data_IF_726106611099
#
_entry.id   IF_726106611099
#
_cell.length_a   1.000
_cell.length_b   1.000
_cell.length_c   1.000
_cell.angle_alpha   90.00
_cell.angle_beta   90.00
_cell.angle_gamma   90.00
#
_symmetry.space_group_name_H-M   'P 1'
#
loop_
_entity.id
_entity.type
_entity.pdbx_description
1 polymer ?
2 non-polymer ?
3 water ?
#
# COMPACT_ATOMS: atom_id res chain seq x y z
N UNK A 1 23.53 -0.96 -3.10
CA UNK A 1 23.12 -0.87 -1.66
C UNK A 1 22.24 0.35 -1.37
N UNK A 2 21.04 0.11 -0.84
CA UNK A 2 20.14 1.20 -0.44
C UNK A 2 20.85 2.12 0.55
N UNK A 3 20.91 3.40 0.22
CA UNK A 3 21.57 4.36 1.10
C UNK A 3 20.74 4.55 2.37
N UNK A 4 21.41 5.01 3.42
CA UNK A 4 20.68 5.26 4.67
C UNK A 4 19.63 6.32 4.45
N UNK A 5 19.95 7.33 3.66
CA UNK A 5 19.01 8.44 3.40
C UNK A 5 17.77 7.90 2.69
N UNK A 6 17.98 7.06 1.69
CA UNK A 6 16.88 6.45 0.95
C UNK A 6 16.07 5.49 1.82
N UNK A 7 16.75 4.77 2.71
CA UNK A 7 16.04 3.83 3.60
C UNK A 7 15.11 4.60 4.53
N UNK A 8 15.58 5.74 5.02
CA UNK A 8 14.72 6.60 5.84
C UNK A 8 13.51 7.09 5.05
N UNK A 9 13.73 7.52 3.82
CA UNK A 9 12.58 7.96 3.00
C UNK A 9 11.57 6.85 2.78
N UNK A 10 12.07 5.63 2.52
CA UNK A 10 11.20 4.50 2.26
C UNK A 10 10.44 4.12 3.51
N UNK A 11 11.14 4.05 4.64
CA UNK A 11 10.50 3.59 5.87
C UNK A 11 9.61 4.64 6.50
N UNK A 12 9.94 5.93 6.33
CA UNK A 12 9.34 6.92 7.21
C UNK A 12 8.71 8.13 6.55
N UNK A 13 8.88 8.29 5.23
CA UNK A 13 8.29 9.47 4.60
C UNK A 13 7.06 9.14 3.79
N UNK A 14 5.97 9.83 4.07
CA UNK A 14 4.79 9.81 3.21
C UNK A 14 4.20 11.22 3.22
N UNK A 15 4.88 12.13 2.54
CA UNK A 15 4.49 13.54 2.55
C UNK A 15 3.14 13.79 1.87
N UNK A 16 2.27 14.56 2.53
CA UNK A 16 0.93 14.83 2.00
C UNK A 16 -0.06 15.19 3.10
N UNK A 17 -1.20 15.76 2.70
CA UNK A 17 -2.22 16.27 3.60
C UNK A 17 -3.22 15.24 4.11
N UNK A 18 -3.54 14.26 3.29
CA UNK A 18 -4.57 13.28 3.64
C UNK A 18 -4.11 11.86 3.28
N UNK A 19 -3.04 11.38 3.95
CA UNK A 19 -2.44 10.09 3.61
C UNK A 19 -3.40 8.91 3.67
N UNK A 20 -4.33 8.93 4.62
CA UNK A 20 -5.23 7.80 4.82
C UNK A 20 -6.55 7.92 4.04
N UNK A 21 -6.71 9.03 3.31
CA UNK A 21 -7.89 9.27 2.49
C UNK A 21 -8.22 8.10 1.58
N UNK A 22 -9.53 7.91 1.33
CA UNK A 22 -9.99 6.87 0.40
C UNK A 22 -9.44 7.09 -1.02
N UNK A 23 -9.22 8.35 -1.39
CA UNK A 23 -8.62 8.70 -2.68
C UNK A 23 -7.20 8.14 -2.85
N UNK A 24 -6.58 7.74 -1.75
CA UNK A 24 -5.23 7.17 -1.79
C UNK A 24 -5.19 5.65 -1.85
N UNK A 25 -6.37 5.02 -1.84
CA UNK A 25 -6.45 3.57 -1.80
C UNK A 25 -5.64 2.93 -2.91
N UNK A 26 -5.87 3.35 -4.16
CA UNK A 26 -5.15 2.77 -5.29
C UNK A 26 -3.63 2.98 -5.22
N UNK A 27 -3.18 4.17 -4.84
CA UNK A 27 -1.74 4.37 -4.66
C UNK A 27 -1.14 3.34 -3.74
N UNK A 28 -1.80 3.12 -2.61
CA UNK A 28 -1.30 2.22 -1.59
C UNK A 28 -1.40 0.77 -2.06
N UNK A 29 -2.54 0.40 -2.66
CA UNK A 29 -2.81 -0.99 -3.04
C UNK A 29 -1.97 -1.42 -4.23
N UNK A 30 -1.86 -0.55 -5.23
CA UNK A 30 -1.08 -0.86 -6.42
C UNK A 30 0.37 -1.09 -6.02
N UNK A 31 0.84 -0.32 -5.03
CA UNK A 31 2.19 -0.50 -4.51
C UNK A 31 2.31 -1.81 -3.73
N UNK A 32 1.44 -1.98 -2.74
CA UNK A 32 1.49 -3.15 -1.88
C UNK A 32 1.36 -4.45 -2.68
N UNK A 33 0.43 -4.47 -3.64
CA UNK A 33 0.19 -5.68 -4.42
C UNK A 33 1.13 -5.88 -5.61
N UNK A 34 2.22 -5.13 -5.62
CA UNK A 34 3.35 -5.32 -6.56
C UNK A 34 3.01 -5.04 -8.02
N UNK A 35 2.22 -3.99 -8.26
CA UNK A 35 1.90 -3.60 -9.62
C UNK A 35 2.53 -2.27 -10.01
N UNK A 36 3.52 -1.85 -9.22
CA UNK A 36 4.31 -0.64 -9.52
C UNK A 36 5.81 -0.94 -9.50
N UNK A 37 6.16 -2.20 -9.67
CA UNK A 37 7.57 -2.58 -9.83
C UNK A 37 7.90 -2.62 -11.32
N UNK A 38 8.91 -1.85 -11.72
CA UNK A 38 9.36 -1.79 -13.11
C UNK A 38 8.66 -0.73 -13.92
N UNK A 39 7.34 -0.72 -13.84
CA UNK A 39 6.49 0.25 -14.53
C UNK A 39 5.20 0.37 -13.72
N UNK A 40 4.40 1.40 -13.99
CA UNK A 40 3.10 1.50 -13.36
C UNK A 40 2.07 0.73 -14.18
N UNK A 41 1.46 -0.31 -13.61
CA UNK A 41 0.33 -0.92 -14.30
C UNK A 41 -0.70 0.17 -14.55
N UNK A 42 -1.13 0.36 -15.81
CA UNK A 42 -2.01 1.47 -16.16
C UNK A 42 -3.44 1.39 -15.63
N UNK A 43 -4.03 0.19 -15.63
CA UNK A 43 -5.42 -0.03 -15.20
C UNK A 43 -5.43 -1.31 -14.38
N UNK A 44 -6.11 -1.29 -13.24
CA UNK A 44 -6.28 -2.49 -12.42
C UNK A 44 -7.51 -2.36 -11.54
N UNK A 45 -8.23 -3.47 -11.40
CA UNK A 45 -9.47 -3.53 -10.65
C UNK A 45 -9.31 -4.47 -9.45
N UNK A 46 -9.78 -3.99 -8.30
CA UNK A 46 -9.87 -4.79 -7.09
C UNK A 46 -11.34 -5.13 -6.80
N UNK A 47 -11.58 -6.34 -6.35
CA UNK A 47 -12.92 -6.83 -6.10
C UNK A 47 -13.12 -7.01 -4.60
N UNK A 48 -14.21 -6.44 -4.10
CA UNK A 48 -14.43 -6.43 -2.65
C UNK A 48 -15.40 -7.50 -2.15
N UNK A 49 -15.62 -8.52 -2.96
CA UNK A 49 -16.54 -9.58 -2.63
C UNK A 49 -15.75 -10.76 -2.11
N UNK A 50 -16.43 -11.71 -1.51
CA UNK A 50 -15.71 -12.86 -0.99
C UNK A 50 -15.06 -13.62 -2.13
N UNK A 51 -13.95 -14.27 -1.82
CA UNK A 51 -13.30 -15.11 -2.80
C UNK A 51 -14.22 -16.20 -3.36
N UNK A 52 -15.09 -16.78 -2.51
CA UNK A 52 -16.07 -17.80 -2.97
C UNK A 52 -17.01 -17.24 -4.04
N UNK A 53 -17.49 -16.02 -3.85
CA UNK A 53 -18.35 -15.38 -4.83
C UNK A 53 -17.64 -15.13 -6.15
N UNK A 54 -16.37 -14.72 -6.08
CA UNK A 54 -15.59 -14.51 -7.31
C UNK A 54 -15.29 -15.84 -7.98
N UNK A 55 -14.91 -16.86 -7.20
CA UNK A 55 -14.72 -18.22 -7.79
C UNK A 55 -15.99 -18.76 -8.44
N UNK A 56 -17.15 -18.43 -7.85
CA UNK A 56 -18.45 -18.88 -8.38
C UNK A 56 -18.68 -18.40 -9.82
N UNK A 57 -18.05 -17.28 -10.19
CA UNK A 57 -18.25 -16.71 -11.52
C UNK A 57 -17.84 -17.73 -12.58
N UNK A 58 -16.87 -18.59 -12.26
CA UNK A 58 -16.38 -19.63 -13.17
C UNK A 58 -17.44 -20.67 -13.53
N UNK A 59 -18.58 -20.63 -12.85
CA UNK A 59 -19.68 -21.51 -13.25
C UNK A 59 -20.93 -20.73 -13.65
N UNK A 60 -20.75 -19.44 -13.95
CA UNK A 60 -21.86 -18.56 -14.33
C UNK A 60 -21.89 -18.34 -15.85
N UNK A 61 -22.18 -17.12 -16.31
CA UNK A 61 -22.39 -16.87 -17.74
C UNK A 61 -21.10 -16.81 -18.58
N UNK A 62 -20.92 -17.80 -19.45
CA UNK A 62 -19.85 -17.79 -20.45
C UNK A 62 -19.90 -16.58 -21.38
N UNK A 63 -18.76 -15.89 -21.49
CA UNK A 63 -18.61 -14.85 -22.49
C UNK A 63 -17.21 -14.97 -23.12
N UNK A 64 -17.06 -14.48 -24.34
CA UNK A 64 -15.73 -14.46 -24.95
C UNK A 64 -14.88 -13.40 -24.30
N UNK A 65 -13.62 -13.73 -24.03
CA UNK A 65 -12.70 -12.77 -23.44
C UNK A 65 -12.46 -11.68 -24.47
N UNK A 66 -12.11 -10.48 -24.01
CA UNK A 66 -11.73 -9.38 -24.91
C UNK A 66 -10.66 -9.82 -25.92
N UNK A 67 -9.73 -10.67 -25.48
CA UNK A 67 -8.62 -11.12 -26.32
C UNK A 67 -8.90 -12.35 -27.21
N UNK A 68 -10.16 -12.78 -27.28
CA UNK A 68 -10.54 -13.91 -28.10
C UNK A 68 -10.42 -15.28 -27.45
N UNK A 69 -9.81 -15.36 -26.27
CA UNK A 69 -9.82 -16.63 -25.55
C UNK A 69 -11.26 -16.94 -25.14
N UNK A 70 -11.51 -18.23 -24.90
CA UNK A 70 -12.86 -18.74 -24.79
C UNK A 70 -13.14 -19.32 -23.40
N UNK A 71 -12.37 -18.86 -22.39
CA UNK A 71 -12.57 -19.30 -21.02
C UNK A 71 -12.98 -18.18 -20.07
N UNK A 72 -13.76 -17.21 -20.56
CA UNK A 72 -14.25 -16.12 -19.73
C UNK A 72 -15.68 -16.32 -19.31
N UNK A 73 -16.04 -15.65 -18.22
CA UNK A 73 -17.30 -15.88 -17.52
C UNK A 73 -17.67 -14.56 -16.92
N UNK A 74 -18.96 -14.21 -17.01
CA UNK A 74 -19.46 -12.97 -16.49
C UNK A 74 -20.26 -13.28 -15.22
N UNK A 75 -20.07 -12.46 -14.18
CA UNK A 75 -20.78 -12.64 -12.92
C UNK A 75 -22.27 -12.42 -13.13
N UNK A 76 -23.09 -13.27 -12.49
CA UNK A 76 -24.53 -13.16 -12.64
C UNK A 76 -25.04 -11.85 -12.02
N UNK A 77 -24.40 -11.46 -10.93
CA UNK A 77 -24.76 -10.25 -10.23
C UNK A 77 -23.63 -9.23 -10.27
N UNK A 78 -23.98 -7.97 -10.00
CA UNK A 78 -22.98 -6.94 -9.84
C UNK A 78 -22.16 -7.22 -8.59
N UNK A 79 -20.94 -6.71 -8.60
CA UNK A 79 -20.02 -6.80 -7.48
C UNK A 79 -19.44 -5.45 -7.11
N UNK A 80 -19.08 -5.29 -5.85
CA UNK A 80 -18.44 -4.07 -5.38
C UNK A 80 -16.99 -4.14 -5.79
N UNK A 81 -16.58 -3.20 -6.63
CA UNK A 81 -15.22 -3.16 -7.14
C UNK A 81 -14.66 -1.75 -7.06
N UNK A 82 -13.32 -1.69 -7.11
CA UNK A 82 -12.60 -0.44 -7.18
C UNK A 82 -11.73 -0.48 -8.41
N UNK A 83 -11.84 0.55 -9.25
CA UNK A 83 -10.95 0.74 -10.39
C UNK A 83 -9.81 1.64 -10.02
N UNK A 84 -8.60 1.25 -10.42
CA UNK A 84 -7.42 2.06 -10.25
C UNK A 84 -6.90 2.42 -11.64
N UNK A 85 -6.85 3.71 -11.95
CA UNK A 85 -6.33 4.18 -13.24
C UNK A 85 -5.26 5.24 -13.05
N UNK A 86 -4.13 5.08 -13.72
CA UNK A 86 -3.11 6.10 -13.75
C UNK A 86 -3.63 7.48 -14.16
N UNK A 87 -3.20 8.57 -13.42
CA UNK A 87 -3.50 9.95 -13.79
C UNK A 87 -2.58 10.48 -14.91
N UNK A 88 -2.87 11.70 -15.42
CA UNK A 88 -1.99 12.37 -16.38
C UNK A 88 -0.58 12.59 -15.74
N UNK A 89 -0.67 13.04 -14.48
CA UNK A 89 0.55 13.36 -13.67
C UNK A 89 1.52 12.16 -13.57
N UNK A 90 0.94 10.96 -13.38
CA UNK A 90 1.68 9.72 -13.10
C UNK A 90 2.85 9.40 -14.04
N UNK A 91 4.00 9.05 -13.46
CA UNK A 91 5.18 8.57 -14.19
C UNK A 91 6.08 7.73 -13.27
N UNK A 92 6.49 6.54 -13.77
CA UNK A 92 7.35 5.65 -12.97
C UNK A 92 8.65 6.39 -12.57
N UNK A 93 9.15 6.17 -11.32
CA UNK A 93 8.65 5.31 -10.24
C UNK A 93 7.64 5.98 -9.31
N UNK A 94 7.11 7.13 -9.72
CA UNK A 94 6.09 7.84 -8.97
C UNK A 94 4.72 7.56 -9.58
N UNK A 95 4.22 6.36 -9.31
CA UNK A 95 2.93 5.95 -9.86
C UNK A 95 1.79 6.57 -9.08
N UNK A 96 0.88 7.20 -9.80
CA UNK A 96 -0.26 7.89 -9.22
C UNK A 96 -1.51 7.35 -9.87
N UNK A 97 -2.52 7.10 -9.04
CA UNK A 97 -3.77 6.50 -9.47
C UNK A 97 -4.97 7.29 -8.99
N UNK A 98 -6.00 7.28 -9.83
CA UNK A 98 -7.33 7.72 -9.46
C UNK A 98 -8.11 6.50 -9.00
N UNK A 99 -8.68 6.61 -7.81
CA UNK A 99 -9.47 5.53 -7.22
C UNK A 99 -10.95 5.79 -7.49
N UNK A 100 -11.65 4.79 -8.03
CA UNK A 100 -13.07 4.91 -8.31
C UNK A 100 -13.84 3.67 -7.86
N UNK A 101 -14.87 3.86 -7.06
CA UNK A 101 -15.68 2.74 -6.61
C UNK A 101 -16.96 2.64 -7.44
N UNK A 102 -17.24 1.44 -7.93
CA UNK A 102 -18.46 1.18 -8.70
C UNK A 102 -18.99 -0.20 -8.37
N UNK A 103 -20.23 -0.45 -8.78
CA UNK A 103 -20.84 -1.77 -8.67
C UNK A 103 -21.16 -2.22 -10.09
N UNK A 104 -20.47 -3.26 -10.54
CA UNK A 104 -20.58 -3.72 -11.93
C UNK A 104 -20.48 -5.22 -11.99
N UNK A 105 -20.98 -5.81 -13.07
CA UNK A 105 -20.67 -7.22 -13.36
C UNK A 105 -19.19 -7.35 -13.70
N UNK A 106 -18.57 -8.42 -13.24
CA UNK A 106 -17.18 -8.66 -13.64
C UNK A 106 -17.10 -9.79 -14.65
N UNK A 107 -16.07 -9.73 -15.49
CA UNK A 107 -15.78 -10.81 -16.43
C UNK A 107 -14.37 -11.25 -16.14
N UNK A 108 -14.20 -12.54 -15.85
CA UNK A 108 -12.88 -13.09 -15.55
C UNK A 108 -12.62 -14.30 -16.42
N UNK A 109 -11.34 -14.57 -16.67
CA UNK A 109 -10.96 -15.84 -17.31
C UNK A 109 -10.75 -16.86 -16.19
N UNK A 110 -11.21 -18.08 -16.40
CA UNK A 110 -11.04 -19.19 -15.45
C UNK A 110 -10.19 -20.29 -16.05
N UNK A 111 -9.29 -20.81 -15.22
CA UNK A 111 -8.38 -21.87 -15.66
C UNK A 111 -7.94 -22.71 -14.48
N UNK A 112 -7.24 -23.79 -14.78
CA UNK A 112 -6.76 -24.71 -13.78
C UNK A 112 -7.81 -25.73 -13.38
N UNK A 113 -7.43 -26.53 -12.40
CA UNK A 113 -8.31 -27.51 -11.78
C UNK A 113 -8.07 -27.48 -10.27
N UNK A 114 -9.08 -27.05 -9.49
CA UNK A 114 -10.39 -26.54 -9.86
C UNK A 114 -10.29 -25.32 -10.77
N UNK A 115 -11.31 -25.09 -11.59
CA UNK A 115 -11.32 -23.92 -12.47
C UNK A 115 -11.57 -22.68 -11.62
N UNK A 116 -10.59 -21.79 -11.57
CA UNK A 116 -10.69 -20.57 -10.76
C UNK A 116 -10.29 -19.36 -11.56
N UNK A 117 -10.62 -18.16 -11.08
CA UNK A 117 -10.22 -16.96 -11.82
C UNK A 117 -8.70 -16.82 -11.96
N UNK A 118 -8.27 -16.59 -13.19
CA UNK A 118 -6.84 -16.42 -13.50
C UNK A 118 -6.50 -15.10 -14.17
N UNK A 119 -7.51 -14.39 -14.65
CA UNK A 119 -7.29 -13.09 -15.31
C UNK A 119 -8.55 -12.27 -15.12
N UNK A 120 -8.35 -10.97 -14.91
CA UNK A 120 -9.49 -10.07 -14.84
C UNK A 120 -9.65 -9.45 -16.22
N UNK A 121 -10.78 -9.75 -16.86
CA UNK A 121 -10.97 -9.33 -18.25
C UNK A 121 -11.57 -7.94 -18.43
N UNK A 122 -12.67 -7.67 -17.72
CA UNK A 122 -13.47 -6.47 -17.94
C UNK A 122 -14.52 -6.36 -16.83
N UNK A 123 -15.12 -5.17 -16.70
CA UNK A 123 -16.35 -5.04 -15.95
C UNK A 123 -17.39 -4.45 -16.89
N UNK A 124 -18.65 -4.77 -16.64
CA UNK A 124 -19.74 -4.27 -17.49
C UNK A 124 -20.93 -3.80 -16.63
N UNK B 1 7.30 -20.54 -9.46
CA UNK B 1 6.61 -19.39 -10.08
C UNK B 1 5.22 -19.25 -9.46
N UNK B 2 4.85 -18.02 -9.06
CA UNK B 2 3.54 -17.71 -8.51
C UNK B 2 2.45 -18.29 -9.43
N UNK B 3 1.46 -18.97 -8.85
CA UNK B 3 0.43 -19.60 -9.68
C UNK B 3 -0.47 -18.50 -10.26
N UNK B 4 -1.12 -18.80 -11.38
CA UNK B 4 -2.09 -17.86 -11.98
C UNK B 4 -3.22 -17.51 -11.00
N UNK B 5 -3.67 -18.50 -10.25
CA UNK B 5 -4.70 -18.30 -9.24
C UNK B 5 -4.24 -17.32 -8.18
N UNK B 6 -3.00 -17.51 -7.72
CA UNK B 6 -2.39 -16.64 -6.71
C UNK B 6 -2.19 -15.23 -7.25
N UNK B 7 -1.74 -15.14 -8.50
CA UNK B 7 -1.57 -13.84 -9.15
C UNK B 7 -2.91 -13.11 -9.24
N UNK B 8 -3.98 -13.82 -9.61
CA UNK B 8 -5.28 -13.19 -9.65
C UNK B 8 -5.67 -12.65 -8.27
N UNK B 9 -5.43 -13.46 -7.22
CA UNK B 9 -5.83 -12.99 -5.87
C UNK B 9 -5.01 -11.77 -5.47
N UNK B 10 -3.72 -11.79 -5.77
CA UNK B 10 -2.85 -10.64 -5.48
C UNK B 10 -3.26 -9.36 -6.22
N UNK B 11 -3.54 -9.51 -7.51
CA UNK B 11 -3.83 -8.35 -8.32
C UNK B 11 -5.25 -7.83 -8.15
N UNK B 12 -6.20 -8.72 -7.83
CA UNK B 12 -7.62 -8.35 -8.01
C UNK B 12 -8.54 -8.57 -6.83
N UNK B 13 -8.06 -9.22 -5.79
CA UNK B 13 -8.92 -9.51 -4.64
C UNK B 13 -8.63 -8.62 -3.43
N UNK B 14 -9.68 -7.98 -2.93
CA UNK B 14 -9.59 -7.32 -1.62
C UNK B 14 -10.88 -7.50 -0.79
N UNK B 15 -11.06 -8.72 -0.30
CA UNK B 15 -12.28 -9.17 0.41
C UNK B 15 -12.85 -8.59 1.78
N UNK B 16 -12.18 -8.46 2.92
CA UNK B 16 -10.87 -8.00 3.24
C UNK B 16 -11.15 -6.62 3.84
N UNK B 17 -11.33 -5.68 2.92
CA UNK B 17 -11.25 -4.25 3.24
C UNK B 17 -12.10 -3.46 2.27
N UNK B 18 -12.30 -2.18 2.55
CA UNK B 18 -12.84 -1.26 1.54
C UNK B 18 -11.93 -0.04 1.43
N UNK B 19 -11.95 0.65 0.26
CA UNK B 19 -11.19 1.87 0.08
C UNK B 19 -11.59 2.94 1.07
N UNK B 20 -12.82 2.88 1.58
CA UNK B 20 -13.32 3.99 2.38
C UNK B 20 -12.81 3.93 3.83
N UNK B 21 -12.05 2.89 4.15
CA UNK B 21 -11.39 2.87 5.46
C UNK B 21 -10.28 3.92 5.60
N UNK B 22 -10.13 4.43 6.80
CA UNK B 22 -8.99 5.25 7.17
C UNK B 22 -7.98 4.40 7.97
N UNK B 23 -8.48 3.27 8.51
CA UNK B 23 -7.72 2.49 9.49
C UNK B 23 -6.87 1.38 8.88
N UNK B 24 -7.00 1.19 7.56
CA UNK B 24 -6.23 0.20 6.83
C UNK B 24 -4.91 0.77 6.33
N UNK B 25 -4.68 2.06 6.59
CA UNK B 25 -3.47 2.76 6.06
C UNK B 25 -2.19 2.02 6.38
N UNK B 26 -1.99 1.69 7.65
CA UNK B 26 -0.73 1.04 8.04
C UNK B 26 -0.58 -0.32 7.38
N UNK B 27 -1.68 -1.08 7.30
CA UNK B 27 -1.61 -2.39 6.65
C UNK B 27 -1.07 -2.30 5.24
N UNK B 28 -1.56 -1.31 4.49
CA UNK B 28 -1.15 -1.15 3.11
C UNK B 28 0.22 -0.52 2.99
N UNK B 29 0.51 0.48 3.83
CA UNK B 29 1.78 1.20 3.73
C UNK B 29 2.98 0.37 4.18
N UNK B 30 2.79 -0.40 5.25
CA UNK B 30 3.88 -1.28 5.69
C UNK B 30 4.21 -2.31 4.61
N UNK B 31 3.17 -2.79 3.92
CA UNK B 31 3.34 -3.69 2.81
C UNK B 31 4.01 -2.96 1.63
N UNK B 32 3.46 -1.82 1.24
CA UNK B 32 3.99 -1.05 0.14
C UNK B 32 5.50 -0.75 0.30
N UNK B 33 5.89 -0.35 1.51
CA UNK B 33 7.25 0.13 1.77
C UNK B 33 8.19 -0.98 2.24
N UNK B 34 7.74 -2.22 2.04
CA UNK B 34 8.58 -3.43 2.19
C UNK B 34 9.07 -3.66 3.63
N UNK B 35 8.19 -3.39 4.59
CA UNK B 35 8.50 -3.66 6.00
C UNK B 35 7.76 -4.87 6.56
N UNK B 36 7.19 -5.68 5.66
CA UNK B 36 6.47 -6.89 6.08
C UNK B 36 7.06 -8.18 5.50
N UNK B 37 8.27 -8.09 4.96
CA UNK B 37 8.93 -9.24 4.35
C UNK B 37 9.89 -9.90 5.35
N UNK B 38 9.85 -11.22 5.43
CA UNK B 38 10.61 -11.96 6.44
C UNK B 38 9.92 -12.00 7.80
N UNK B 39 9.54 -10.83 8.29
CA UNK B 39 8.72 -10.67 9.49
C UNK B 39 8.00 -9.32 9.47
N UNK B 40 7.06 -9.13 10.38
CA UNK B 40 6.38 -7.85 10.48
C UNK B 40 7.23 -6.93 11.33
N UNK B 41 7.64 -5.79 10.79
CA UNK B 41 8.29 -4.78 11.62
C UNK B 41 7.23 -4.37 12.64
N UNK B 42 7.52 -4.48 13.94
CA UNK B 42 6.50 -4.26 14.98
C UNK B 42 5.98 -2.82 15.10
N UNK B 43 6.87 -1.85 14.91
CA UNK B 43 6.50 -0.46 15.10
C UNK B 43 7.18 0.36 14.03
N UNK B 44 6.41 1.20 13.34
CA UNK B 44 6.99 2.10 12.35
C UNK B 44 6.16 3.35 12.21
N UNK B 45 6.84 4.47 12.07
CA UNK B 45 6.17 5.75 11.98
C UNK B 45 6.40 6.36 10.59
N UNK B 46 5.31 6.84 9.99
CA UNK B 46 5.39 7.60 8.75
C UNK B 46 5.13 9.06 9.06
N UNK B 47 5.89 9.92 8.41
CA UNK B 47 5.81 11.37 8.60
C UNK B 47 5.19 12.01 7.36
N UNK B 48 4.25 12.92 7.57
CA UNK B 48 3.47 13.47 6.45
C UNK B 48 3.82 14.92 6.10
N UNK B 49 4.76 15.48 6.86
CA UNK B 49 5.32 16.78 6.52
C UNK B 49 6.19 16.63 5.28
N UNK B 50 6.59 17.75 4.70
CA UNK B 50 7.47 17.71 3.56
C UNK B 50 8.83 17.10 3.88
N UNK B 51 9.47 16.55 2.86
CA UNK B 51 10.83 16.08 3.04
C UNK B 51 11.76 17.21 3.51
N UNK B 52 11.58 18.42 2.98
CA UNK B 52 12.40 19.55 3.43
C UNK B 52 12.25 19.82 4.92
N UNK B 53 11.01 19.82 5.40
CA UNK B 53 10.75 20.01 6.83
C UNK B 53 11.41 18.96 7.71
N UNK B 54 11.35 17.69 7.27
CA UNK B 54 11.96 16.59 8.03
C UNK B 54 13.50 16.70 7.99
N UNK B 55 14.05 17.01 6.81
CA UNK B 55 15.49 17.23 6.74
C UNK B 55 15.94 18.37 7.66
N UNK B 56 15.10 19.40 7.76
CA UNK B 56 15.41 20.56 8.62
C UNK B 56 15.61 20.23 10.11
N UNK B 57 15.03 19.12 10.56
CA UNK B 57 15.16 18.69 11.95
C UNK B 57 16.63 18.46 12.30
N UNK B 58 17.44 18.09 11.31
CA UNK B 58 18.87 17.82 11.55
C UNK B 58 19.63 19.10 11.94
N UNK B 59 19.00 20.24 11.72
CA UNK B 59 19.58 21.52 12.12
C UNK B 59 18.83 22.12 13.33
N UNK B 60 17.99 21.32 13.98
CA UNK B 60 17.15 21.79 15.09
C UNK B 60 17.68 21.31 16.47
N UNK B 61 16.80 20.97 17.40
CA UNK B 61 17.24 20.73 18.79
C UNK B 61 18.00 19.42 19.00
N UNK B 62 19.27 19.52 19.38
CA UNK B 62 20.06 18.34 19.76
C UNK B 62 19.50 17.67 21.03
N UNK B 63 19.20 16.37 20.92
CA UNK B 63 18.66 15.62 22.05
C UNK B 63 19.33 14.25 22.16
N UNK B 64 19.12 13.60 23.30
CA UNK B 64 19.66 12.27 23.56
C UNK B 64 18.94 11.24 22.68
N UNK B 65 19.69 10.36 22.02
CA UNK B 65 19.10 9.27 21.24
C UNK B 65 18.67 8.19 22.20
N UNK B 66 17.57 7.51 21.89
CA UNK B 66 17.15 6.38 22.70
C UNK B 66 18.22 5.28 22.78
N UNK B 67 19.00 5.13 21.71
CA UNK B 67 20.07 4.14 21.71
C UNK B 67 21.42 4.66 22.23
N UNK B 68 21.43 5.87 22.79
CA UNK B 68 22.66 6.40 23.37
C UNK B 68 23.67 7.03 22.42
N UNK B 69 23.40 6.97 21.12
CA UNK B 69 24.23 7.71 20.17
C UNK B 69 23.98 9.20 20.36
N UNK B 70 24.83 10.02 19.78
CA UNK B 70 24.78 11.45 20.04
C UNK B 70 24.51 12.23 18.76
N UNK B 71 23.71 11.64 17.86
CA UNK B 71 23.39 12.27 16.57
C UNK B 71 21.88 12.46 16.36
N UNK B 72 21.14 12.59 17.47
CA UNK B 72 19.69 12.78 17.39
C UNK B 72 19.25 14.22 17.55
N UNK B 73 18.14 14.53 16.89
CA UNK B 73 17.61 15.89 16.83
C UNK B 73 16.11 15.84 16.91
N UNK B 74 15.55 16.78 17.66
CA UNK B 74 14.12 16.87 17.88
C UNK B 74 13.52 18.00 17.06
N UNK B 75 12.37 17.76 16.44
CA UNK B 75 11.75 18.84 15.68
C UNK B 75 11.29 19.98 16.59
N UNK B 76 11.42 21.20 16.12
CA UNK B 76 11.01 22.39 16.89
C UNK B 76 9.51 22.45 17.05
N UNK B 77 8.79 21.91 16.08
CA UNK B 77 7.34 21.87 16.16
C UNK B 77 6.82 20.44 16.04
N UNK B 78 5.57 20.24 16.46
CA UNK B 78 4.91 18.97 16.23
C UNK B 78 4.78 18.78 14.72
N UNK B 79 4.73 17.51 14.33
CA UNK B 79 4.55 17.13 12.95
C UNK B 79 3.40 16.16 12.85
N UNK B 80 2.75 16.16 11.70
CA UNK B 80 1.73 15.19 11.39
C UNK B 80 2.42 13.87 11.03
N UNK B 81 2.20 12.88 11.87
CA UNK B 81 2.77 11.55 11.67
C UNK B 81 1.72 10.47 11.90
N UNK B 82 2.02 9.26 11.44
CA UNK B 82 1.18 8.10 11.68
C UNK B 82 1.99 6.98 12.29
N UNK B 83 1.57 6.49 13.46
CA UNK B 83 2.22 5.34 14.06
C UNK B 83 1.54 4.07 13.60
N UNK B 84 2.35 3.11 13.14
CA UNK B 84 1.86 1.81 12.74
C UNK B 84 2.38 0.81 13.75
N UNK B 85 1.45 0.18 14.44
CA UNK B 85 1.86 -0.74 15.51
C UNK B 85 1.19 -2.07 15.27
N UNK B 86 2.02 -3.12 15.20
CA UNK B 86 1.54 -4.48 14.99
C UNK B 86 0.58 -4.88 16.10
N UNK B 87 -0.57 -5.43 15.71
CA UNK B 87 -1.60 -5.85 16.67
C UNK B 87 -1.24 -7.20 17.29
N UNK B 88 -1.89 -7.53 18.41
CA UNK B 88 -1.69 -8.82 19.07
C UNK B 88 -2.17 -9.98 18.22
N UNK B 89 -3.17 -9.70 17.39
CA UNK B 89 -3.74 -10.67 16.46
C UNK B 89 -2.80 -10.95 15.29
N UNK B 90 -2.01 -9.94 14.91
CA UNK B 90 -1.12 -10.01 13.76
C UNK B 90 -0.19 -11.21 13.83
N UNK B 91 -0.16 -11.97 12.73
CA UNK B 91 0.74 -13.11 12.61
C UNK B 91 1.31 -13.15 11.19
N UNK B 92 2.64 -13.13 11.08
CA UNK B 92 3.33 -13.22 9.80
C UNK B 92 2.89 -14.48 9.03
N UNK B 93 2.67 -14.37 7.70
CA UNK B 93 2.90 -13.21 6.83
C UNK B 93 1.75 -12.21 6.76
N UNK B 94 0.67 -12.49 7.47
CA UNK B 94 -0.50 -11.60 7.50
C UNK B 94 -0.30 -10.48 8.52
N UNK B 95 0.59 -9.55 8.20
CA UNK B 95 0.98 -8.49 9.10
C UNK B 95 -0.14 -7.47 9.26
N UNK B 96 -0.72 -7.45 10.46
CA UNK B 96 -1.78 -6.53 10.78
C UNK B 96 -1.28 -5.42 11.69
N UNK B 97 -1.71 -4.20 11.40
CA UNK B 97 -1.33 -3.02 12.15
C UNK B 97 -2.54 -2.20 12.57
N UNK B 98 -2.40 -1.55 13.71
CA UNK B 98 -3.26 -0.45 14.09
C UNK B 98 -2.62 0.86 13.59
N UNK B 99 -3.45 1.73 13.06
CA UNK B 99 -3.05 3.04 12.56
C UNK B 99 -3.47 4.12 13.55
N UNK B 100 -2.51 4.92 13.99
CA UNK B 100 -2.79 6.00 14.94
C UNK B 100 -2.28 7.30 14.35
N UNK B 101 -3.20 8.22 14.12
CA UNK B 101 -2.81 9.52 13.61
C UNK B 101 -2.44 10.41 14.78
N UNK B 102 -1.23 10.95 14.72
CA UNK B 102 -0.69 11.70 15.83
C UNK B 102 -0.04 12.99 15.36
N UNK B 103 -0.01 13.97 16.26
CA UNK B 103 0.76 15.20 16.05
C UNK B 103 1.68 15.35 17.24
N UNK B 104 2.94 14.96 17.03
CA UNK B 104 3.97 15.02 18.06
C UNK B 104 5.26 15.54 17.45
N UNK B 105 6.17 15.98 18.31
CA UNK B 105 7.54 16.28 17.89
C UNK B 105 8.21 14.95 17.53
N UNK B 106 9.03 14.94 16.47
CA UNK B 106 9.77 13.71 16.12
C UNK B 106 11.23 13.88 16.52
N UNK B 107 11.88 12.75 16.79
CA UNK B 107 13.32 12.73 17.03
C UNK B 107 13.89 11.78 15.99
N UNK B 108 14.83 12.30 15.20
CA UNK B 108 15.51 11.48 14.22
C UNK B 108 17.01 11.53 14.44
N UNK B 109 17.70 10.48 14.00
CA UNK B 109 19.16 10.46 13.95
C UNK B 109 19.55 11.00 12.58
N UNK B 110 20.60 11.82 12.54
CA UNK B 110 21.06 12.38 11.28
C UNK B 110 22.45 11.90 10.99
N UNK B 111 22.75 11.76 9.70
CA UNK B 111 24.07 11.31 9.28
C UNK B 111 24.32 11.63 7.82
N UNK B 112 25.55 11.38 7.39
CA UNK B 112 25.94 11.72 6.02
C UNK B 112 26.34 13.17 5.90
N UNK B 113 26.79 13.54 4.72
CA UNK B 113 27.19 14.92 4.42
C UNK B 113 26.62 15.27 3.05
N UNK B 114 25.57 16.11 3.00
CA UNK B 114 24.97 16.84 4.13
C UNK B 114 24.29 15.91 5.12
N UNK B 115 24.16 16.38 6.36
CA UNK B 115 23.49 15.58 7.38
C UNK B 115 21.99 15.53 7.11
N UNK B 116 21.47 14.32 6.90
CA UNK B 116 20.05 14.11 6.64
C UNK B 116 19.52 13.01 7.58
N UNK B 117 18.20 12.91 7.73
CA UNK B 117 17.67 11.86 8.58
C UNK B 117 18.05 10.45 8.10
N UNK B 118 18.53 9.63 9.03
CA UNK B 118 18.91 8.25 8.70
C UNK B 118 18.18 7.21 9.58
N UNK B 119 17.56 7.65 10.67
CA UNK B 119 16.85 6.74 11.57
C UNK B 119 15.77 7.53 12.28
N UNK B 120 14.61 6.90 12.45
CA UNK B 120 13.54 7.51 13.23
C UNK B 120 13.69 6.98 14.66
N UNK B 121 13.94 7.87 15.60
CA UNK B 121 14.24 7.46 16.97
C UNK B 121 13.00 7.32 17.85
N UNK B 122 12.12 8.32 17.79
CA UNK B 122 10.97 8.38 18.70
C UNK B 122 10.15 9.59 18.35
N UNK B 123 8.96 9.64 18.93
CA UNK B 123 8.20 10.88 18.95
C UNK B 123 8.02 11.22 20.42
N UNK B 124 7.81 12.49 20.70
CA UNK B 124 7.59 12.92 22.08
C UNK B 124 6.55 14.01 22.10
#
# INVERSE_FOLDING_TARGET
KESAAAKFERQHMDSGNSPSSSSNYCNLMMCCRKMTQGKCKPVNTFVHESLADVKAVCSQKKVTCKNGQTNCYQSKSTMRITDCRETGSSKYPNCAYKTTQVEKHIIVACGGKPSVPVHFDASV
KESAAAKFERQHMDSGNSPSSSSNYCNLMMCCRKMTQGKCKPVNTFVHESLADVKAVCSQKKVTCKNGQTNCYQSKSTMRITDCRETGSSKYPNCAYKTTQVEKHIIVACGGKPSVPVHFDASV
#
